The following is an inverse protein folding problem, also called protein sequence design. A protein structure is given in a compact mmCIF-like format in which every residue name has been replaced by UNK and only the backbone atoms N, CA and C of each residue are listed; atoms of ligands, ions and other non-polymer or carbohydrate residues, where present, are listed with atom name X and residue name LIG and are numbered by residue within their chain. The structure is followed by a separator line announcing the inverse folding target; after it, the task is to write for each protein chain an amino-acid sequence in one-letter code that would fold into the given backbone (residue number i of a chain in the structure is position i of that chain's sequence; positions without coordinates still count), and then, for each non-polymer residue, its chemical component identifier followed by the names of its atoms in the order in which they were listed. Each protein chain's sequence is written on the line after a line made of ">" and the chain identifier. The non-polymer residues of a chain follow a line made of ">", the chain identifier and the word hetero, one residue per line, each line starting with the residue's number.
data_IF_652257679275
#
_entry.id   IF_652257679275
#
_cell.length_a   1.000
_cell.length_b   1.000
_cell.length_c   1.000
_cell.angle_alpha   90.00
_cell.angle_beta   90.00
_cell.angle_gamma   90.00
#
_symmetry.space_group_name_H-M   'P 1'
#
loop_
_entity.id
_entity.type
_entity.pdbx_description
1 polymer ?
#
# COMPACT_ATOMS: atom_id res chain seq x y z
N UNK A 1 16.98 -6.89 13.53
CA UNK A 1 16.10 -8.15 12.77
C UNK A 1 14.97 -7.06 11.78
N UNK A 2 15.11 -6.69 10.67
CA UNK A 2 13.81 -6.24 9.92
C UNK A 2 12.42 -7.33 9.89
N UNK A 3 11.30 -6.59 11.11
CA UNK A 3 10.49 -6.64 10.60
C UNK A 3 9.65 -6.94 9.28
N UNK A 4 9.53 -8.13 8.79
CA UNK A 4 9.16 -7.79 7.64
C UNK A 4 7.76 -7.31 7.41
N UNK A 5 7.14 -6.26 7.39
CA UNK A 5 5.69 -5.64 7.71
C UNK A 5 5.09 -6.53 6.42
N UNK A 6 3.65 -6.96 6.69
CA UNK A 6 3.57 -7.82 5.33
C UNK A 6 2.55 -6.94 4.95
N UNK A 7 2.78 -6.66 3.19
CA UNK A 7 1.75 -6.01 2.54
C UNK A 7 0.18 -6.82 2.83
N UNK A 8 -0.74 -5.78 2.91
CA UNK A 8 -2.21 -6.39 2.80
C UNK A 8 -2.25 -6.63 1.09
N UNK A 9 -3.37 -8.05 1.23
CA UNK A 9 -3.65 -8.89 0.18
C UNK A 9 -5.00 -7.98 -0.61
N UNK A 10 -4.83 -7.82 -1.67
CA UNK A 10 -5.88 -7.64 -2.65
C UNK A 10 -7.22 -8.53 -2.69
N UNK A 11 -8.28 -7.63 -2.41
CA UNK A 11 -9.65 -8.16 -2.13
C UNK A 11 -9.93 -8.49 -3.14
N UNK A 12 -9.59 -8.23 -4.58
CA UNK A 12 -10.50 -8.79 -5.50
C UNK A 12 -9.26 -9.86 -6.24
N UNK A 13 -8.28 -9.90 -6.00
CA UNK A 13 -7.51 -11.24 -6.58
C UNK A 13 -7.23 -12.44 -5.22
N UNK A 14 -7.43 -12.08 -3.98
CA UNK A 14 -7.30 -13.06 -3.31
C UNK A 14 -5.80 -12.73 -2.94
N UNK A 15 -4.81 -14.09 -2.76
CA UNK A 15 -3.93 -13.72 -2.37
C UNK A 15 -2.42 -13.03 -2.84
N UNK A 16 -2.88 -11.93 -3.73
CA UNK A 16 -1.56 -10.96 -4.22
C UNK A 16 -1.61 -10.22 -3.73
N UNK A 17 -0.27 -10.12 -2.94
CA UNK A 17 0.16 -8.50 -1.94
C UNK A 17 -0.39 -7.51 -3.13
N UNK A 18 -0.46 -6.37 -2.14
CA UNK A 18 -0.63 -5.03 -2.94
C UNK A 18 0.98 -4.28 -2.50
N UNK A 19 1.66 -3.48 -3.55
CA UNK A 19 2.38 -2.85 -3.48
C UNK A 19 2.16 -1.41 -3.07
N UNK A 20 3.40 -0.55 -2.20
CA UNK A 20 2.76 0.61 -1.88
C UNK A 20 3.22 2.06 -3.06
N UNK A 21 2.18 2.17 -3.46
CA UNK A 21 2.12 3.09 -4.96
C UNK A 21 2.00 4.97 -4.04
N UNK A 22 3.21 4.94 -4.27
CA UNK A 22 3.70 6.62 -4.07
C UNK A 22 3.83 7.37 -5.27
N UNK A 23 3.91 7.08 -6.52
CA UNK A 23 3.63 7.53 -7.47
C UNK A 23 2.44 9.28 -7.63
N UNK A 24 1.54 9.20 -6.28
CA UNK A 24 0.74 10.18 -6.45
C UNK A 24 1.35 10.98 -5.19
N UNK A 25 1.98 10.45 -4.87
CA UNK A 25 2.52 11.20 -3.24
C UNK A 25 3.89 12.33 -3.81
N UNK A 26 3.43 13.19 -3.87
CA UNK A 26 4.44 14.23 -3.94
C UNK A 26 5.35 15.07 -2.73
N UNK A 27 6.40 15.40 -3.23
CA UNK A 27 7.40 15.33 -2.12
C UNK A 27 6.70 17.08 -1.19
N UNK A 28 6.78 16.58 -0.14
CA UNK A 28 5.83 18.05 0.90
C UNK A 28 4.50 17.60 1.20
N UNK A 29 3.59 16.36 0.35
CA UNK A 29 2.91 15.98 0.79
C UNK A 29 2.91 14.13 1.40
N UNK A 30 3.33 14.20 2.96
CA UNK A 30 3.66 12.76 3.40
C UNK A 30 1.68 12.49 3.42
N UNK A 31 1.77 11.48 3.12
CA UNK A 31 0.69 10.32 3.84
C UNK A 31 -0.34 9.88 1.85
N UNK A 32 0.56 10.74 1.14
CA UNK A 32 -0.65 10.49 -0.52
C UNK A 32 -0.49 8.72 -1.01
N UNK A 33 -0.09 8.30 -0.15
CA UNK A 33 0.63 6.91 -1.20
C UNK A 33 -0.61 6.14 -0.84
N UNK A 34 -0.71 4.97 -2.14
CA UNK A 34 -2.12 4.16 -1.58
C UNK A 34 -1.38 2.89 -2.34
N UNK A 35 -2.50 1.51 -1.93
CA UNK A 35 -1.99 0.26 -2.21
C UNK A 35 -2.66 -0.40 -3.54
N UNK A 36 -1.52 -0.56 -4.38
CA UNK A 36 -1.67 -0.93 -5.89
C UNK A 36 -1.58 -2.29 -5.96
N UNK A 37 -2.58 -3.49 -6.66
CA UNK A 37 -2.58 -4.66 -7.10
C UNK A 37 -1.78 -4.79 -8.45
N UNK A 38 -0.81 -5.20 -9.07
CA UNK A 38 0.28 -5.38 -10.02
C UNK A 38 -1.02 -6.16 -10.82
N UNK A 39 -2.27 -7.06 -10.50
CA UNK A 39 -2.47 -8.04 -11.01
C UNK A 39 -4.06 -7.58 -11.79
N UNK A 40 -4.61 -6.53 -10.96
CA UNK A 40 -6.31 -5.99 -11.18
C UNK A 40 -6.10 -4.93 -11.79
N UNK A 41 -4.68 -4.00 -11.53
CA UNK A 41 -4.33 -2.89 -11.33
C UNK A 41 -5.69 -1.93 -10.37
N UNK A 42 -5.81 -2.22 -9.34
CA UNK A 42 -6.71 -1.55 -8.24
C UNK A 42 -5.80 -1.24 -7.51
N UNK A 43 -6.87 0.34 -7.05
CA UNK A 43 -5.80 1.13 -6.07
C UNK A 43 -6.70 1.17 -4.51
N UNK A 44 -5.96 1.26 -3.70
CA UNK A 44 -6.83 1.12 -2.36
C UNK A 44 -6.29 2.34 -1.80
N UNK A 45 -6.86 2.43 -0.79
CA UNK A 45 -6.57 3.70 0.14
C UNK A 45 -5.95 3.02 1.70
N UNK A 46 -4.65 3.41 2.06
CA UNK A 46 -4.19 2.90 2.94
C UNK A 46 -5.28 3.18 4.32
N UNK A 47 -4.65 2.47 5.39
CA UNK A 47 -5.68 2.92 7.00
C UNK A 47 -4.79 3.40 7.53
N UNK A 48 -5.45 4.17 8.98
CA UNK A 48 -4.41 4.57 9.77
C UNK A 48 -3.10 3.92 10.43
N UNK A 49 -3.60 2.65 10.34
CA UNK A 49 -2.45 1.17 10.86
C UNK A 49 -1.73 1.19 9.68
N UNK A 50 -1.83 1.23 8.48
CA UNK A 50 -0.82 0.84 7.60
C UNK A 50 -0.30 2.17 7.03
N UNK A 51 -0.92 3.44 7.36
CA UNK A 51 0.12 4.75 7.73
C UNK A 51 0.89 4.33 8.59
N UNK A 52 0.81 4.35 10.02
CA UNK A 52 1.72 3.96 11.23
C UNK A 52 2.94 2.84 10.69
N UNK A 53 2.49 2.29 10.18
CA UNK A 53 2.91 0.77 10.57
C UNK A 53 3.91 1.14 8.72
N UNK A 54 3.32 1.69 7.77
CA UNK A 54 4.37 1.71 6.93
C UNK A 54 4.50 3.49 6.07
N UNK A 55 4.92 3.90 7.08
CA UNK A 55 5.65 5.41 6.83
C UNK A 55 7.29 5.35 6.43
#
# INVERSE_FOLDING_TARGET
>A
MSEVRTPPQCPGCGTRPLWKDTSTARAGTEDRWLWYCTTCLRKYRPTGDHKRTFT
#
